data_IF_957253050152
#
_entry.id   IF_957253050152
#
_cell.length_a   1.000
_cell.length_b   1.000
_cell.length_c   1.000
_cell.angle_alpha   90.00
_cell.angle_beta   90.00
_cell.angle_gamma   90.00
#
_symmetry.space_group_name_H-M   'P 1'
#
loop_
_entity.id
_entity.type
_entity.pdbx_description
1 polymer ?
#
# COMPACT_ATOMS: atom_id res chain seq x y z
N UNK A 1 -8.79 -2.59 37.39
CA UNK A 1 -9.18 -4.02 37.30
C UNK A 1 -8.16 -4.94 37.19
N UNK A 2 -7.12 -6.07 37.54
CA UNK A 2 -5.95 -6.20 37.77
C UNK A 2 -6.72 -7.33 36.59
N UNK A 3 -6.60 -7.98 35.53
CA UNK A 3 -6.48 -8.55 34.56
C UNK A 3 -4.90 -9.68 34.89
N UNK A 4 -5.03 -10.79 35.99
CA UNK A 4 -4.44 -11.66 36.12
C UNK A 4 -4.25 -12.44 34.46
N UNK A 5 -2.41 -12.80 34.40
CA UNK A 5 -2.53 -13.66 33.19
C UNK A 5 -2.63 -14.83 33.47
N UNK A 6 -3.64 -15.95 33.09
CA UNK A 6 -3.90 -16.75 33.51
C UNK A 6 -3.01 -18.59 34.28
N UNK A 7 -1.33 -18.25 33.82
CA UNK A 7 -0.57 -19.02 34.56
C UNK A 7 0.79 -18.88 33.90
N UNK A 8 2.01 -19.22 34.21
CA UNK A 8 3.14 -19.20 34.22
C UNK A 8 3.60 -20.35 32.57
N UNK A 9 2.48 -21.38 33.29
CA UNK A 9 2.68 -22.28 32.27
C UNK A 9 1.97 -22.09 30.49
N UNK A 10 0.76 -21.08 30.76
CA UNK A 10 0.57 -20.56 29.44
C UNK A 10 1.40 -19.58 28.46
N UNK A 11 1.89 -18.62 29.00
CA UNK A 11 3.06 -17.81 28.69
C UNK A 11 4.20 -18.49 28.04
N UNK A 12 4.74 -19.69 28.77
CA UNK A 12 5.83 -20.27 28.46
C UNK A 12 5.25 -21.65 26.90
N UNK A 13 4.23 -21.52 26.67
CA UNK A 13 4.23 -22.44 26.01
C UNK A 13 3.25 -21.26 25.06
N UNK A 14 3.34 -19.58 25.08
CA UNK A 14 3.36 -19.08 23.21
C UNK A 14 4.55 -18.64 23.19
N UNK A 15 5.34 -18.52 24.14
CA UNK A 15 6.74 -18.65 23.91
C UNK A 15 7.74 -19.57 22.70
N UNK A 16 7.84 -20.96 23.27
CA UNK A 16 7.64 -21.66 22.61
C UNK A 16 6.85 -22.38 21.57
N UNK A 17 6.30 -21.51 20.68
CA UNK A 17 5.42 -21.67 19.97
C UNK A 17 4.42 -22.58 19.84
N UNK A 18 4.16 -23.54 21.00
CA UNK A 18 3.08 -24.70 21.37
C UNK A 18 1.67 -24.47 21.49
N UNK A 19 1.37 -23.36 21.43
CA UNK A 19 0.28 -22.64 21.27
C UNK A 19 -0.34 -21.22 20.56
N UNK A 20 -1.21 -20.88 19.61
CA UNK A 20 -1.14 -19.56 19.52
C UNK A 20 -1.95 -19.07 20.40
N UNK A 21 -1.56 -17.62 20.65
CA UNK A 21 -2.25 -16.61 21.28
C UNK A 21 -3.65 -16.24 20.84
N UNK A 22 -4.54 -15.49 21.78
CA UNK A 22 -5.54 -15.00 21.05
C UNK A 22 -5.18 -13.59 20.51
N UNK A 23 -6.27 -12.59 19.87
CA UNK A 23 -5.73 -11.28 19.83
C UNK A 23 -6.21 -10.48 21.41
N UNK A 24 -6.92 -10.92 22.38
CA UNK A 24 -7.02 -10.83 23.82
C UNK A 24 -5.66 -10.74 24.44
N UNK A 25 -5.11 -12.01 24.17
CA UNK A 25 -4.02 -12.33 25.32
C UNK A 25 -2.99 -11.40 24.81
N UNK A 26 -2.93 -11.22 23.44
CA UNK A 26 -1.70 -10.29 23.00
C UNK A 26 -2.11 -9.01 23.27
N UNK A 27 -3.12 -8.91 23.55
CA UNK A 27 -3.54 -7.04 23.90
C UNK A 27 -2.90 -6.98 25.83
N UNK A 28 -3.59 -8.19 26.11
CA UNK A 28 -2.93 -8.15 27.56
C UNK A 28 -0.95 -7.92 27.82
N UNK A 29 -0.98 -9.09 26.72
CA UNK A 29 0.34 -8.87 27.63
C UNK A 29 1.49 -7.51 26.64
N UNK A 30 0.56 -7.21 25.40
CA UNK A 30 1.00 -5.64 25.38
C UNK A 30 0.66 -4.60 26.24
N UNK A 31 0.20 -4.65 26.68
CA UNK A 31 -0.50 -3.62 27.98
C UNK A 31 0.79 -3.90 29.56
N UNK A 32 0.67 -4.85 29.56
CA UNK A 32 1.48 -5.72 30.64
C UNK A 32 3.33 -5.30 30.52
N UNK A 33 3.39 -5.78 29.50
CA UNK A 33 4.67 -5.37 28.83
C UNK A 33 5.36 -3.66 28.81
N UNK A 34 4.32 -2.79 28.17
CA UNK A 34 3.92 -1.28 28.26
C UNK A 34 4.56 -1.05 26.67
N UNK A 35 4.35 -1.99 25.87
CA UNK A 35 4.76 -2.17 24.28
C UNK A 35 3.20 -2.23 23.40
N UNK A 36 3.61 -1.42 22.18
CA UNK A 36 2.45 -1.20 21.27
C UNK A 36 2.33 -2.96 21.07
N UNK A 37 1.32 -3.38 20.54
CA UNK A 37 0.77 -4.86 19.83
C UNK A 37 1.72 -5.11 18.70
N UNK A 38 2.20 -4.18 18.08
CA UNK A 38 2.78 -4.69 16.87
C UNK A 38 4.07 -4.94 17.38
N UNK A 39 4.45 -4.60 18.43
CA UNK A 39 5.93 -4.49 18.58
C UNK A 39 5.90 -6.48 19.36
N UNK A 40 4.85 -7.36 19.01
CA UNK A 40 4.82 -8.56 19.90
C UNK A 40 4.93 -9.20 18.32
N UNK A 41 4.67 -8.82 17.19
CA UNK A 41 5.36 -9.20 15.94
C UNK A 41 6.38 -8.96 14.99
N UNK A 42 7.30 -7.78 15.80
CA UNK A 42 8.29 -7.63 15.28
C UNK A 42 9.46 -8.94 15.48
N UNK A 43 9.37 -9.68 14.44
CA UNK A 43 10.59 -10.38 14.30
C UNK A 43 12.14 -9.23 14.92
N UNK A 44 12.84 -9.80 16.11
CA UNK A 44 14.35 -9.07 16.26
C UNK A 44 15.18 -9.13 14.92
N UNK A 45 14.75 -8.65 13.72
CA UNK A 45 15.62 -8.31 12.38
C UNK A 45 15.78 -6.95 12.79
N UNK A 46 16.70 -6.43 14.09
CA UNK A 46 17.15 -5.02 13.98
C UNK A 46 17.51 -4.56 12.36
N UNK A 47 17.73 -3.47 12.09
CA UNK A 47 18.18 -1.95 11.34
C UNK A 47 17.50 -2.26 9.75
N UNK A 48 16.94 -2.85 9.22
CA UNK A 48 16.78 -2.89 7.51
C UNK A 48 15.21 -3.61 7.25
N UNK A 49 14.18 -2.93 8.14
CA UNK A 49 12.88 -3.21 7.33
C UNK A 49 12.77 -3.37 5.64
N UNK A 50 12.40 -4.19 5.36
CA UNK A 50 11.89 -4.54 3.52
C UNK A 50 11.10 -5.20 2.98
N UNK A 51 10.77 -4.98 1.89
CA UNK A 51 9.74 -5.70 1.06
C UNK A 51 10.23 -6.12 -0.23
N UNK A 52 10.05 -7.49 -0.71
CA UNK A 52 10.39 -8.71 -1.76
C UNK A 52 8.76 -8.59 -2.05
N UNK A 53 8.97 -8.16 -3.81
CA UNK A 53 7.69 -9.06 -4.19
C UNK A 53 8.06 -9.68 -5.54
N UNK A 54 8.42 -10.64 -5.76
CA UNK A 54 8.74 -11.34 -7.04
C UNK A 54 7.86 -10.82 -8.43
N UNK A 55 8.21 -10.33 -9.30
CA UNK A 55 7.91 -10.59 -11.01
C UNK A 55 6.25 -11.47 -11.14
N UNK A 56 4.99 -10.49 -11.12
CA UNK A 56 4.05 -11.37 -11.05
C UNK A 56 3.22 -11.79 -9.99
N UNK A 57 3.78 -11.37 -8.59
CA UNK A 57 3.47 -11.41 -7.67
C UNK A 57 2.52 -10.82 -6.35
N UNK A 58 2.16 -9.60 -6.99
CA UNK A 58 1.61 -8.52 -6.77
C UNK A 58 0.53 -8.78 -6.09
N UNK A 59 0.12 -8.03 -5.21
CA UNK A 59 -1.14 -8.36 -4.56
C UNK A 59 -2.34 -7.60 -4.99
N UNK A 60 -2.93 -7.60 -6.20
CA UNK A 60 -4.50 -7.49 -6.44
C UNK A 60 -5.92 -6.83 -5.08
N UNK A 61 -5.20 -5.44 -5.67
CA UNK A 61 -6.47 -4.70 -4.40
C UNK A 61 -7.72 -3.99 -5.30
N UNK A 62 -8.38 -3.63 -4.02
CA UNK A 62 -9.75 -2.48 -4.97
C UNK A 62 -9.15 -1.57 -4.36
N UNK A 63 -9.21 -0.91 -5.71
CA UNK A 63 -9.30 0.38 -5.49
C UNK A 63 -10.70 1.44 -5.96
N UNK A 64 -11.12 2.84 -5.77
CA UNK A 64 -11.71 3.46 -6.70
C UNK A 64 -11.70 3.36 -8.34
N UNK A 65 -10.93 3.40 -8.83
CA UNK A 65 -10.88 3.03 -10.35
C UNK A 65 -11.16 1.23 -10.69
N UNK A 66 -11.15 0.67 -10.09
CA UNK A 66 -11.35 -0.74 -9.86
C UNK A 66 -12.77 -1.09 -10.74
N UNK A 67 -13.88 0.09 -10.25
CA UNK A 67 -14.86 0.03 -11.01
C UNK A 67 -15.14 0.15 -12.67
N UNK A 68 -13.91 1.24 -12.81
CA UNK A 68 -14.21 1.30 -13.96
C UNK A 68 -13.14 0.48 -15.07
N UNK A 69 -12.83 -0.70 -14.24
CA UNK A 69 -11.96 -1.54 -15.11
C UNK A 69 -10.06 -1.58 -14.72
N UNK A 70 -9.78 -0.55 -14.02
CA UNK A 70 -8.61 -0.22 -12.89
C UNK A 70 -8.05 -1.70 -12.23
N UNK A 71 -6.94 -1.94 -12.69
CA UNK A 71 -6.59 -3.33 -12.21
C UNK A 71 -4.88 -2.67 -11.01
N UNK A 72 -5.21 -2.96 -9.76
CA UNK A 72 -3.89 -2.46 -8.90
C UNK A 72 -3.74 -3.67 -8.46
N UNK A 73 -2.13 -3.39 -8.30
CA UNK A 73 -0.90 -4.46 -7.87
C UNK A 73 -0.42 -4.27 -6.74
N UNK A 74 -0.38 -3.91 -5.82
CA UNK A 74 0.69 -3.69 -4.48
C UNK A 74 1.58 -4.56 -4.91
N UNK A 75 2.76 -3.50 -4.92
CA UNK A 75 3.98 -4.28 -5.25
C UNK A 75 5.19 -4.53 -3.98
N UNK A 76 4.51 -3.83 -2.69
CA UNK A 76 5.16 -3.86 -1.34
C UNK A 76 4.29 -3.46 -0.34
N UNK A 77 4.40 -4.35 0.72
CA UNK A 77 3.66 -3.53 2.05
C UNK A 77 4.53 -2.48 2.49
N UNK A 78 3.67 -1.74 3.20
CA UNK A 78 4.45 -0.41 4.07
C UNK A 78 5.33 -0.75 5.36
N UNK A 79 6.67 -0.63 4.69
CA UNK A 79 7.89 -0.42 5.67
C UNK A 79 7.01 0.55 7.29
N UNK A 80 8.42 0.19 8.01
CA UNK A 80 8.02 1.12 9.22
C UNK A 80 8.51 2.85 9.27
N UNK A 81 8.21 3.32 10.20
CA UNK A 81 8.61 4.68 9.93
C UNK A 81 7.65 5.35 10.08
N UNK A 82 7.54 7.11 9.22
CA UNK A 82 6.66 8.29 9.67
C UNK A 82 6.03 8.67 8.12
N UNK A 83 6.60 7.97 7.45
CA UNK A 83 6.28 7.95 5.71
C UNK A 83 5.72 6.68 5.35
N UNK A 84 4.31 6.77 4.81
CA UNK A 84 4.32 5.18 4.07
C UNK A 84 4.20 5.36 2.78
N UNK A 85 5.05 4.76 1.77
CA UNK A 85 4.93 4.72 0.77
C UNK A 85 4.07 3.25 -0.28
N UNK A 86 3.67 3.36 -0.81
CA UNK A 86 2.64 2.46 -1.36
C UNK A 86 2.89 2.55 -2.92
N UNK A 87 3.65 1.55 -4.04
CA UNK A 87 4.21 1.03 -5.12
C UNK A 87 2.99 0.60 -5.66
N UNK A 88 2.49 0.83 -6.68
CA UNK A 88 1.14 0.05 -7.57
C UNK A 88 1.86 0.12 -8.80
N UNK A 89 1.69 -1.53 -9.31
CA UNK A 89 1.46 -1.72 -10.93
C UNK A 89 -0.02 -1.77 -11.26
N UNK A 90 -0.59 -0.54 -12.14
CA UNK A 90 -1.66 -0.23 -12.55
C UNK A 90 -1.64 -0.76 -13.79
N UNK A 91 -2.74 -1.40 -14.57
CA UNK A 91 -2.98 -1.80 -15.56
C UNK A 91 -4.20 -1.37 -16.36
N UNK A 92 -4.85 -0.90 -16.99
CA UNK A 92 -5.66 0.14 -17.85
C UNK A 92 -6.46 -1.06 -19.04
N UNK A 93 -6.45 -2.47 -19.01
CA UNK A 93 -8.09 -3.39 -19.60
C UNK A 93 -7.94 -2.56 -21.24
N UNK A 94 -8.59 -3.09 -22.08
CA UNK A 94 -9.09 -3.07 -23.07
C UNK A 94 -10.58 -2.60 -23.09
N UNK A 95 -11.19 -3.08 -22.31
CA UNK A 95 -12.43 -2.24 -21.65
C UNK A 95 -12.16 -1.56 -20.34
N UNK A 96 -11.41 -0.61 -19.87
CA UNK A 96 -11.04 0.20 -19.01
C UNK A 96 -11.31 0.83 -19.16
N UNK A 97 -12.31 2.00 -18.37
CA UNK A 97 -13.23 3.50 -18.50
C UNK A 97 -12.53 4.09 -17.96
N UNK A 98 -12.36 5.31 -18.26
CA UNK A 98 -11.39 6.59 -17.52
C UNK A 98 -12.04 7.19 -16.70
N UNK A 99 -11.64 7.41 -15.54
CA UNK A 99 -11.56 8.14 -14.35
C UNK A 99 -10.49 9.05 -14.18
N UNK A 100 -11.12 10.58 -13.82
CA UNK A 100 -10.04 11.66 -13.51
C UNK A 100 -10.31 12.32 -12.01
N UNK A 101 -11.24 11.72 -11.42
CA UNK A 101 -11.70 12.14 -9.66
C UNK A 101 -10.70 11.21 -8.73
N UNK A 102 -9.71 11.19 -8.79
CA UNK A 102 -8.70 11.13 -7.87
C UNK A 102 -8.06 11.93 -7.42
N UNK A 103 -8.55 11.99 -6.26
CA UNK A 103 -7.45 13.31 -5.09
C UNK A 103 -7.40 11.87 -3.73
N UNK A 104 -6.16 12.23 -2.75
CA UNK A 104 -5.71 11.54 -2.12
C UNK A 104 -4.67 12.61 -1.50
N UNK A 105 -4.31 12.82 0.31
CA UNK A 105 -3.47 13.28 0.60
C UNK A 105 -1.84 12.52 -0.09
N UNK A 106 -0.55 13.45 0.06
CA UNK A 106 0.84 13.48 -0.21
C UNK A 106 1.10 13.82 -1.86
N UNK A 107 1.88 12.77 -1.97
CA UNK A 107 2.64 13.15 -3.76
C UNK A 107 2.64 11.52 -4.13
N UNK A 108 2.47 11.63 -5.41
CA UNK A 108 2.44 10.77 -6.19
C UNK A 108 3.18 11.10 -7.46
N UNK A 109 4.14 9.65 -7.67
CA UNK A 109 4.77 9.47 -8.99
C UNK A 109 4.31 8.69 -10.03
N UNK A 110 4.25 8.91 -11.29
CA UNK A 110 3.76 8.00 -12.13
C UNK A 110 4.55 7.74 -12.97
N UNK A 111 5.27 6.49 -13.56
CA UNK A 111 6.24 6.21 -14.45
C UNK A 111 5.54 5.48 -15.52
N UNK A 112 4.99 5.59 -16.95
CA UNK A 112 4.73 4.69 -18.04
C UNK A 112 5.70 4.03 -18.46
N UNK A 113 5.10 2.48 -18.35
CA UNK A 113 5.66 1.31 -18.91
C UNK A 113 5.10 1.02 -20.52
N UNK A 114 3.98 0.63 -20.77
CA UNK A 114 3.21 0.49 -21.79
C UNK A 114 1.87 1.63 -22.20
N UNK A 115 1.72 1.33 -23.17
CA UNK A 115 0.41 2.15 -23.63
C UNK A 115 0.72 3.78 -23.92
N UNK A 116 -0.52 4.77 -24.05
CA UNK A 116 -0.47 6.04 -24.16
C UNK A 116 -1.83 6.39 -23.59
N UNK A 117 -1.63 7.38 -23.02
CA UNK A 117 -2.81 7.86 -21.95
C UNK A 117 -2.42 9.72 -21.81
N UNK A 118 -3.78 10.56 -22.22
CA UNK A 118 -4.11 11.21 -21.54
C UNK A 118 -4.33 11.40 -20.15
N UNK A 119 -3.58 12.00 -19.60
CA UNK A 119 -3.43 12.18 -17.66
C UNK A 119 -3.55 13.08 -17.57
N UNK A 120 -4.56 14.04 -16.59
CA UNK A 120 -4.89 15.34 -16.28
C UNK A 120 -4.88 15.47 -14.75
N UNK A 121 -4.30 16.15 -13.96
CA UNK A 121 -4.10 16.80 -13.16
C UNK A 121 -4.04 18.48 -12.95
N UNK A 122 -4.73 19.18 -11.59
CA UNK A 122 -5.04 20.25 -11.61
C UNK A 122 -5.46 20.89 -12.31
N UNK A 123 -6.37 20.54 -13.57
CA UNK A 123 -6.89 20.88 -14.95
C UNK A 123 -5.84 21.06 -16.03
N UNK A 124 -4.84 20.61 -15.83
CA UNK A 124 -3.56 20.63 -16.99
C UNK A 124 -3.74 19.01 -17.33
N UNK A 125 -3.44 18.86 -18.39
CA UNK A 125 -3.37 17.38 -19.43
C UNK A 125 -2.11 17.15 -20.27
N UNK A 126 -1.38 15.75 -19.63
CA UNK A 126 -0.15 15.58 -19.89
C UNK A 126 -0.65 13.83 -21.30
N UNK A 127 0.09 14.86 -22.11
CA UNK A 127 0.24 13.12 -22.99
C UNK A 127 1.73 12.46 -22.66
N UNK A 128 0.91 11.38 -22.32
CA UNK A 128 2.32 10.54 -21.45
C UNK A 128 2.49 8.99 -22.48
N UNK A 129 3.44 8.59 -22.81
CA UNK A 129 3.89 7.50 -22.97
C UNK A 129 5.21 6.75 -22.17
N UNK A 130 5.73 5.15 -22.98
CA UNK A 130 6.26 4.59 -22.08
C UNK A 130 7.47 5.57 -21.91
N UNK A 131 8.09 5.16 -20.85
CA UNK A 131 9.78 6.16 -20.09
C UNK A 131 8.95 7.74 -19.67
N UNK A 132 7.83 8.02 -19.61
CA UNK A 132 7.65 9.38 -19.35
C UNK A 132 6.95 9.63 -17.55
N UNK A 133 7.43 10.34 -17.00
CA UNK A 133 7.43 10.19 -15.85
C UNK A 133 6.46 11.81 -15.26
N UNK A 134 5.64 11.29 -14.26
CA UNK A 134 4.85 12.78 -13.79
C UNK A 134 5.02 12.61 -12.42
N UNK A 135 5.45 13.42 -11.76
CA UNK A 135 4.98 13.65 -10.12
C UNK A 135 4.67 14.79 -10.12
N UNK A 136 3.81 14.65 -8.72
CA UNK A 136 2.71 15.48 -8.17
C UNK A 136 2.09 15.45 -6.83
N UNK A 137 1.71 16.70 -6.70
CA UNK A 137 1.29 16.81 -5.69
C UNK A 137 -0.60 16.08 -5.27
N UNK A 138 -0.98 15.06 -4.93
CA UNK A 138 -1.97 14.14 -5.14
C UNK A 138 -3.56 15.07 -4.90
N UNK A 139 -3.09 16.05 -3.55
CA UNK A 139 -3.83 17.15 -2.97
C UNK A 139 -5.38 17.65 -4.48
N UNK A 140 -4.63 17.51 -5.31
CA UNK A 140 -5.37 18.07 -6.76
C UNK A 140 -6.22 17.06 -7.17
N UNK A 141 -7.33 17.27 -8.05
CA UNK A 141 -7.55 16.26 -8.95
C UNK A 141 -7.04 15.65 -10.03
N UNK A 142 -6.82 14.11 -10.29
CA UNK A 142 -6.15 13.50 -11.24
C UNK A 142 -6.57 12.46 -11.85
N UNK A 143 -6.15 11.95 -12.92
CA UNK A 143 -6.47 10.61 -13.36
C UNK A 143 -6.69 11.02 -15.02
N UNK A 144 -6.49 9.80 -15.38
CA UNK A 144 -6.56 8.56 -16.75
C UNK A 144 -7.78 9.48 -17.58
N UNK A 145 -7.68 10.89 -18.26
CA UNK A 145 -9.00 11.50 -19.33
C UNK A 145 -9.15 10.81 -19.99
N UNK A 146 -8.10 10.04 -21.54
CA UNK A 146 -8.54 9.47 -22.56
C UNK A 146 -7.28 8.74 -22.79
N UNK A 147 -7.58 7.04 -22.49
CA UNK A 147 -6.65 6.37 -22.98
C UNK A 147 -6.25 6.05 -24.56
N UNK A 148 -5.25 6.37 -25.29
CA UNK A 148 -5.02 6.81 -26.40
C UNK A 148 -4.18 5.20 -27.06
N UNK A 149 -3.73 4.62 -26.68
CA UNK A 149 -3.48 3.50 -27.10
C UNK A 149 -3.15 2.04 -25.62
N UNK A 150 -3.90 0.86 -25.79
CA UNK A 150 -3.84 0.43 -24.74
C UNK A 150 -3.73 -0.91 -25.34
N UNK A 151 -3.17 -1.86 -24.15
CA UNK A 151 -3.29 -1.59 -22.91
C UNK A 151 -1.99 -0.69 -22.16
N UNK A 152 -2.29 0.24 -21.59
CA UNK A 152 -1.80 1.27 -20.59
C UNK A 152 -1.03 0.15 -19.30
N UNK A 153 0.37 0.34 -18.87
CA UNK A 153 0.65 0.28 -17.77
C UNK A 153 1.41 1.08 -17.15
N UNK A 154 1.68 1.50 -16.27
CA UNK A 154 2.68 1.99 -15.20
C UNK A 154 2.81 2.07 -14.09
N UNK A 155 3.95 2.60 -13.33
CA UNK A 155 4.32 2.55 -11.84
C UNK A 155 3.76 3.57 -11.21
N UNK A 156 2.93 3.62 -9.97
CA UNK A 156 2.41 4.37 -9.37
C UNK A 156 2.83 4.16 -7.81
N UNK A 157 3.61 5.32 -8.03
CA UNK A 157 4.41 5.38 -6.35
C UNK A 157 3.82 6.56 -5.36
N UNK A 158 3.07 6.36 -4.61
CA UNK A 158 2.22 7.05 -3.57
C UNK A 158 2.93 7.39 -2.35
N UNK A 159 3.27 8.80 -1.85
CA UNK A 159 3.72 8.86 0.01
C UNK A 159 3.02 9.61 0.04
N UNK A 160 3.01 9.51 1.69
CA UNK A 160 2.17 10.19 2.68
C UNK A 160 2.30 10.16 4.02
N UNK A 161 2.50 10.89 4.62
CA UNK A 161 2.95 11.01 6.17
C UNK A 161 1.90 10.13 6.88
N UNK A 162 2.29 8.88 7.80
CA UNK A 162 1.31 8.23 8.71
C UNK A 162 0.08 9.01 9.32
N UNK A 163 -0.60 8.82 9.57
CA UNK A 163 -1.59 9.17 10.59
C UNK A 163 -1.00 8.54 11.92
N UNK A 164 -0.76 9.71 13.08
CA UNK A 164 -0.45 9.15 14.18
C UNK A 164 -2.11 9.21 15.36
#
# INVERSE_FOLDING_TARGET
MTVRLKSKGMLSKIENGQISASLKTLKILSNTLNVPISNLFSTYDEDFDCSFVAAGQGVTIDRRGTKAGHIYELLGHALEGDIVIEPYLITFTENAETYTNFKHEGIELIHMLSGCVNYTHGGKTYNMKPGDTLLFNSGAFHGPAEMIEKPVKYLSVIAYRRDT
#
